data_IF_228471363190
#
_entry.id   IF_228471363190
#
_cell.length_a   1.000
_cell.length_b   1.000
_cell.length_c   1.000
_cell.angle_alpha   90.00
_cell.angle_beta   90.00
_cell.angle_gamma   90.00
#
_symmetry.space_group_name_H-M   'P 1'
#
loop_
_entity.id
_entity.type
_entity.pdbx_description
1 polymer ?
#
# COMPACT_ATOMS: atom_id res chain seq x y z
N UNK A 1 79.23 4.96 23.68
CA UNK A 1 77.58 5.65 23.79
C UNK A 1 77.54 6.51 22.53
N UNK A 2 76.74 5.60 21.65
CA UNK A 2 75.42 6.11 20.26
C UNK A 2 74.54 5.58 20.45
N UNK A 3 73.38 6.15 20.42
CA UNK A 3 71.91 5.79 20.72
C UNK A 3 71.56 6.39 19.62
N UNK A 4 71.26 5.50 18.54
CA UNK A 4 70.33 5.87 17.51
C UNK A 4 69.58 4.96 16.85
N UNK A 5 68.41 4.76 17.29
CA UNK A 5 67.23 4.49 17.39
C UNK A 5 66.37 4.41 16.11
N UNK A 6 65.47 3.91 15.41
CA UNK A 6 64.96 4.04 14.10
C UNK A 6 63.47 5.02 13.91
N UNK A 7 63.64 5.99 13.32
CA UNK A 7 62.59 6.58 12.79
C UNK A 7 61.92 6.90 11.36
N UNK A 8 62.47 5.64 10.47
CA UNK A 8 62.10 5.52 9.54
C UNK A 8 60.60 4.37 9.21
N UNK A 9 60.57 3.28 10.45
CA UNK A 9 59.29 2.51 10.23
C UNK A 9 58.48 2.97 10.84
N UNK A 10 58.02 4.10 11.31
CA UNK A 10 56.77 4.71 12.32
C UNK A 10 55.82 5.55 10.99
N UNK A 11 56.48 6.30 10.23
CA UNK A 11 55.91 7.09 8.93
C UNK A 11 55.40 6.17 8.10
N UNK A 12 55.58 4.82 7.68
CA UNK A 12 54.65 4.01 7.10
C UNK A 12 53.64 3.79 7.24
N UNK A 13 53.56 3.36 8.56
CA UNK A 13 52.64 2.25 9.00
C UNK A 13 51.52 3.18 9.35
N UNK A 14 51.05 4.11 9.78
CA UNK A 14 50.42 5.39 9.53
C UNK A 14 49.99 5.50 8.39
N UNK A 15 50.18 5.94 7.38
CA UNK A 15 49.69 5.89 6.12
C UNK A 15 48.57 4.84 5.48
N UNK A 16 49.49 3.24 5.72
CA UNK A 16 48.63 2.36 5.37
C UNK A 16 46.95 2.36 6.12
N UNK A 17 47.48 2.58 7.50
CA UNK A 17 45.93 1.80 8.32
C UNK A 17 44.72 3.36 7.78
N UNK A 18 45.53 4.67 7.78
CA UNK A 18 44.34 5.41 7.07
C UNK A 18 43.68 5.53 5.63
N UNK A 19 44.14 4.86 4.85
CA UNK A 19 44.08 4.22 3.53
C UNK A 19 42.56 3.58 3.76
N UNK A 20 43.21 2.16 4.61
CA UNK A 20 42.48 1.19 5.06
C UNK A 20 40.67 1.78 5.45
N UNK A 21 40.65 2.82 6.60
CA UNK A 21 39.68 3.14 7.32
C UNK A 21 39.08 4.02 6.81
N UNK A 22 39.23 4.70 5.53
CA UNK A 22 38.42 5.75 4.77
C UNK A 22 37.99 4.67 3.46
N UNK A 23 39.09 3.65 2.79
CA UNK A 23 38.37 2.58 2.04
C UNK A 23 36.60 1.85 2.52
N UNK A 24 37.16 1.27 3.80
CA UNK A 24 35.49 0.86 5.00
C UNK A 24 34.45 1.93 4.91
N UNK A 25 35.17 3.08 5.25
CA UNK A 25 34.07 4.35 5.75
C UNK A 25 33.45 4.78 4.29
N UNK A 26 33.90 4.80 2.97
CA UNK A 26 33.54 4.37 1.50
C UNK A 26 32.27 3.39 1.74
N UNK A 27 32.87 2.06 1.97
CA UNK A 27 32.17 1.19 1.46
C UNK A 27 30.65 0.94 2.45
N UNK A 28 31.27 1.03 3.65
CA UNK A 28 30.24 1.40 4.42
C UNK A 28 28.70 2.30 4.05
N UNK A 29 29.27 3.38 3.17
CA UNK A 29 28.38 4.23 2.97
C UNK A 29 27.65 4.44 1.54
N UNK A 30 28.21 2.87 0.61
CA UNK A 30 27.79 2.82 -0.28
C UNK A 30 27.03 2.04 -0.03
N UNK A 31 27.05 0.44 1.20
CA UNK A 31 25.97 -0.30 1.67
C UNK A 31 24.59 0.47 2.27
N UNK A 32 24.92 1.42 3.46
CA UNK A 32 23.92 2.29 3.55
C UNK A 32 23.21 2.87 2.48
N UNK A 33 23.88 3.49 1.80
CA UNK A 33 23.32 4.42 0.74
C UNK A 33 22.10 3.03 -0.53
N UNK A 34 22.45 2.34 -0.39
CA UNK A 34 21.85 0.92 -1.43
C UNK A 34 20.88 0.21 -0.46
N UNK A 35 20.96 0.16 0.88
CA UNK A 35 20.31 -0.34 1.59
C UNK A 35 18.42 0.89 1.74
N UNK A 36 18.95 1.76 1.89
CA UNK A 36 18.08 2.82 2.09
C UNK A 36 17.65 3.07 0.17
N UNK A 37 17.88 3.39 -0.26
CA UNK A 37 17.32 3.20 -1.50
C UNK A 37 16.83 1.79 -2.06
N UNK A 38 16.96 0.70 -1.45
CA UNK A 38 16.36 -0.37 -1.37
C UNK A 38 15.21 -0.84 -0.33
N UNK A 39 15.18 0.19 0.56
CA UNK A 39 14.50 0.37 1.77
C UNK A 39 12.80 1.58 1.14
N UNK A 40 13.73 2.84 0.45
CA UNK A 40 12.72 3.55 -0.05
C UNK A 40 11.55 2.84 -1.40
N UNK A 41 12.03 2.04 -1.91
CA UNK A 41 11.63 1.37 -2.81
C UNK A 41 10.34 0.31 -2.53
N UNK A 42 11.00 -0.92 -1.25
CA UNK A 42 10.02 -1.47 -0.56
C UNK A 42 9.05 -0.52 0.20
N UNK A 43 9.02 1.09 0.32
CA UNK A 43 8.36 1.59 1.31
C UNK A 43 7.46 2.07 0.31
N UNK A 44 7.53 2.38 -0.99
CA UNK A 44 6.90 2.32 -2.12
C UNK A 44 5.56 2.04 -2.45
N UNK A 45 6.01 0.89 -2.71
CA UNK A 45 5.13 -0.21 -3.22
C UNK A 45 4.70 -0.80 -1.92
N UNK A 46 5.05 -0.71 -0.53
CA UNK A 46 3.83 -0.96 0.40
C UNK A 46 3.37 0.36 0.78
N UNK A 47 3.09 0.82 0.72
CA UNK A 47 1.98 2.59 0.56
C UNK A 47 1.41 1.88 -0.65
N UNK A 48 1.75 1.70 -2.40
CA UNK A 48 1.11 1.34 -2.79
C UNK A 48 -0.13 0.00 -2.24
N UNK A 49 0.48 -0.83 -1.78
CA UNK A 49 -0.41 -2.23 -1.34
C UNK A 49 -1.25 -1.86 -0.52
N UNK A 50 -1.36 -0.82 0.66
CA UNK A 50 -1.75 -0.65 1.72
C UNK A 50 -3.53 0.36 0.86
N UNK A 51 -2.74 1.21 -0.07
CA UNK A 51 -4.08 1.83 -0.51
C UNK A 51 -4.98 1.30 -1.41
N UNK A 52 -4.46 -0.14 -2.22
CA UNK A 52 -5.13 -0.79 -2.84
C UNK A 52 -6.29 -1.80 -1.92
N UNK A 53 -5.47 -1.80 -0.54
CA UNK A 53 -6.30 -2.48 0.14
C UNK A 53 -7.63 -2.26 1.00
N UNK A 54 -7.01 -0.64 1.65
CA UNK A 54 -7.93 -0.21 2.05
C UNK A 54 -9.09 0.31 1.17
N UNK A 55 -8.90 0.44 0.21
CA UNK A 55 -10.26 1.08 -1.39
C UNK A 55 -11.05 -0.33 -1.33
N UNK A 56 -10.23 -1.79 -1.50
CA UNK A 56 -11.26 -3.05 -1.67
C UNK A 56 -11.66 -3.05 -0.50
N UNK A 57 -11.54 -2.82 0.84
CA UNK A 57 -12.16 -3.21 2.09
C UNK A 57 -13.47 -2.07 2.29
N UNK A 58 -13.54 -0.46 1.39
CA UNK A 58 -14.55 -0.07 1.06
C UNK A 58 -15.37 -0.33 0.57
N UNK A 59 -14.78 -0.83 -0.68
CA UNK A 59 -15.99 -1.38 -1.57
C UNK A 59 -16.55 -2.59 -1.54
N UNK A 60 -15.42 -3.44 -0.42
CA UNK A 60 -17.06 -4.78 -0.33
C UNK A 60 -17.47 -4.15 1.16
N UNK A 61 -17.54 -3.12 2.11
CA UNK A 61 -18.25 -2.55 3.10
C UNK A 61 -19.45 -2.02 2.37
N UNK A 62 -19.33 -1.29 1.26
CA UNK A 62 -19.75 -0.40 0.49
C UNK A 62 -21.24 -1.09 -0.57
N UNK A 63 -20.86 -2.38 -1.09
CA UNK A 63 -21.45 -3.70 -1.67
C UNK A 63 -22.40 -4.51 -0.25
N UNK A 64 -22.06 -4.40 0.49
CA UNK A 64 -22.75 -5.48 1.62
C UNK A 64 -24.39 -4.63 2.06
N UNK A 65 -24.01 -3.44 2.18
CA UNK A 65 -25.20 -2.63 2.67
C UNK A 65 -26.35 -2.79 1.53
N UNK A 66 -26.24 -2.31 0.01
CA UNK A 66 -27.26 -2.41 -0.52
C UNK A 66 -27.90 -3.55 -0.70
N UNK A 67 -26.69 -5.09 -0.89
CA UNK A 67 -26.99 -6.12 -0.64
C UNK A 67 -27.93 -6.90 -0.31
N UNK A 68 -28.04 -6.40 1.42
CA UNK A 68 -29.00 -6.44 2.77
C UNK A 68 -29.95 -6.36 2.49
N UNK A 69 -30.22 -4.67 2.19
CA UNK A 69 -31.19 -3.95 1.77
C UNK A 69 -32.31 -4.77 0.67
N UNK A 70 -31.40 -5.01 -0.60
CA UNK A 70 -32.41 -5.97 -1.69
C UNK A 70 -33.30 -6.98 -1.02
N UNK A 71 -32.06 -7.82 -0.27
CA UNK A 71 -32.80 -9.31 0.42
C UNK A 71 -33.75 -8.87 1.34
N UNK A 72 -34.01 -8.08 1.96
CA UNK A 72 -34.91 -7.69 3.02
C UNK A 72 -36.02 -7.03 1.95
N UNK A 73 -35.73 -6.26 0.86
CA UNK A 73 -37.04 -6.03 -0.02
C UNK A 73 -37.58 -6.89 -0.52
N UNK A 74 -36.66 -7.75 -1.24
CA UNK A 74 -37.26 -9.38 -2.25
C UNK A 74 -38.18 -9.82 -1.14
N UNK A 75 -37.86 -9.84 0.28
CA UNK A 75 -38.75 -10.80 0.98
C UNK A 75 -39.95 -9.96 1.55
N UNK A 76 -40.05 -8.91 1.39
CA UNK A 76 -41.18 -8.48 1.63
C UNK A 76 -41.85 -8.13 0.57
N UNK A 77 -41.58 -8.38 -0.76
CA UNK A 77 -42.66 -8.50 -2.09
C UNK A 77 -43.12 -9.28 -1.90
N UNK A 78 -42.28 -10.74 -1.42
CA UNK A 78 -42.58 -12.06 -1.15
C UNK A 78 -43.58 -12.82 -0.20
N UNK A 79 -43.83 -11.91 1.01
CA UNK A 79 -44.34 -12.30 1.78
C UNK A 79 -45.62 -11.10 2.43
N UNK A 80 -45.58 -9.79 1.56
CA UNK A 80 -46.72 -9.08 2.16
C UNK A 80 -47.86 -9.05 0.84
N UNK A 81 -49.08 -9.06 1.14
CA UNK A 81 -50.16 -9.26 0.51
C UNK A 81 -50.49 -7.41 0.17
N UNK A 82 -50.01 -6.32 1.13
CA UNK A 82 -50.22 -5.30 0.63
C UNK A 82 -49.94 -4.88 -0.17
N UNK A 83 -49.93 -4.07 -1.77
CA UNK A 83 -49.81 -3.09 -2.39
C UNK A 83 -49.39 -2.11 -2.11
N UNK A 84 -49.79 -1.50 -1.18
CA UNK A 84 -48.17 -0.34 -0.49
C UNK A 84 -47.27 -0.45 -0.09
N UNK A 85 -46.74 -1.82 0.84
CA UNK A 85 -45.61 -2.41 1.07
C UNK A 85 -44.82 -3.00 -0.37
N UNK A 86 -45.60 -3.68 -1.11
CA UNK A 86 -44.85 -4.04 -2.27
C UNK A 86 -44.13 -2.75 -3.28
N UNK A 87 -45.46 -1.71 -3.27
CA UNK A 87 -44.60 -0.78 -3.88
C UNK A 87 -43.68 -0.22 -3.38
N UNK A 88 -43.14 0.18 -2.14
CA UNK A 88 -42.16 0.86 -1.74
C UNK A 88 -40.91 -0.63 -1.70
N UNK A 89 -41.20 -1.37 -1.99
CA UNK A 89 -40.11 -2.57 -1.63
C UNK A 89 -39.64 -2.52 -2.90
N UNK A 90 -40.32 -2.40 -4.00
CA UNK A 90 -39.91 -2.13 -4.98
C UNK A 90 -38.78 -0.91 -5.78
N UNK A 91 -39.34 0.06 -5.04
CA UNK A 91 -38.31 0.97 -5.33
C UNK A 91 -37.29 1.38 -4.44
N UNK A 92 -37.07 0.93 -3.44
CA UNK A 92 -35.94 0.10 -2.61
C UNK A 92 -34.78 -0.28 -3.32
N UNK A 93 -36.05 -1.53 -4.03
CA UNK A 93 -34.52 -2.27 -5.54
C UNK A 93 -33.89 -1.07 -6.37
N UNK A 94 -35.24 -0.97 -7.11
CA UNK A 94 -34.79 -0.02 -8.08
C UNK A 94 -33.62 1.37 -7.33
N UNK A 95 -33.64 1.77 -6.64
CA UNK A 95 -32.62 2.30 -5.80
C UNK A 95 -31.60 2.02 -5.20
N UNK A 96 -31.61 0.86 -5.00
CA UNK A 96 -30.26 -0.04 -4.40
C UNK A 96 -29.40 -0.50 -5.98
N UNK A 97 -30.16 -0.84 -7.07
CA UNK A 97 -30.13 -1.22 -7.99
C UNK A 97 -28.74 0.13 -8.89
N UNK A 98 -29.51 1.02 -9.07
CA UNK A 98 -28.77 2.42 -9.29
C UNK A 98 -27.72 2.64 -8.61
N UNK A 99 -27.53 2.49 -7.03
CA UNK A 99 -26.44 2.78 -6.21
C UNK A 99 -25.21 1.30 -6.47
N UNK A 100 -25.82 0.20 -6.59
CA UNK A 100 -24.94 -0.73 -6.89
C UNK A 100 -24.23 -0.50 -8.38
N UNK A 101 -25.04 0.35 -9.48
CA UNK A 101 -24.39 0.40 -10.93
C UNK A 101 -23.19 1.61 -10.79
N UNK A 102 -23.41 2.29 -9.91
CA UNK A 102 -22.44 3.70 -9.82
C UNK A 102 -21.20 3.01 -9.27
N UNK A 103 -21.38 1.98 -7.88
CA UNK A 103 -20.20 1.10 -7.34
C UNK A 103 -19.19 0.48 -8.20
N UNK A 104 -20.01 -0.22 -9.64
CA UNK A 104 -19.47 -0.69 -10.35
C UNK A 104 -18.36 0.04 -11.61
N UNK A 105 -19.49 1.22 -11.40
CA UNK A 105 -18.28 2.17 -12.18
C UNK A 105 -17.51 2.83 -12.01
N UNK A 106 -17.20 2.81 -10.23
CA UNK A 106 -16.15 3.57 -9.69
C UNK A 106 -15.13 2.35 -9.56
N UNK A 107 -15.46 1.02 -9.56
CA UNK A 107 -14.75 0.02 -9.31
C UNK A 107 -13.81 -0.09 -10.90
N UNK A 108 -14.41 0.47 -12.21
CA UNK A 108 -14.04 0.64 -13.36
C UNK A 108 -12.95 1.40 -13.43
N UNK A 109 -13.56 2.53 -13.02
CA UNK A 109 -12.35 3.43 -13.27
C UNK A 109 -11.00 3.45 -12.01
N UNK A 110 -11.34 2.44 -11.24
CA UNK A 110 -10.21 2.34 -10.42
C UNK A 110 -9.55 1.16 -11.27
N UNK A 111 -10.03 0.14 -11.64
CA UNK A 111 -9.31 -0.88 -12.86
C UNK A 111 -8.44 -0.13 -13.75
N UNK A 112 -9.00 1.12 -14.34
CA UNK A 112 -8.65 1.32 -15.21
C UNK A 112 -7.33 2.42 -14.65
N UNK A 113 -7.36 3.30 -13.53
CA UNK A 113 -6.18 3.57 -12.48
C UNK A 113 -4.81 2.78 -12.40
N UNK A 114 -5.07 1.56 -12.52
CA UNK A 114 -4.24 0.40 -12.04
C UNK A 114 -3.16 -0.02 -13.32
N UNK A 115 -3.77 0.12 -14.55
CA UNK A 115 -3.53 -0.15 -16.00
C UNK A 115 -2.16 1.11 -16.55
N UNK A 116 -2.48 2.14 -16.31
CA UNK A 116 -2.52 3.71 -16.50
C UNK A 116 -1.33 4.00 -15.53
#
# INVERSE_FOLDING_TARGET
>A
MDAGAPLAGTVMLIGACTAALVGLGLLCRERTRSAKAAAETLAMHQAGQARLALRAQRLDHDLRSPIGTMAVALELLRTSDDSATQREAMQVLERQVARMTSLTEQLHEFAQGLND
#
